data_IF_474725126129
#
_entry.id   IF_474725126129
#
_cell.length_a   1.000
_cell.length_b   1.000
_cell.length_c   1.000
_cell.angle_alpha   90.00
_cell.angle_beta   90.00
_cell.angle_gamma   90.00
#
_symmetry.space_group_name_H-M   'P 1'
#
loop_
_entity.id
_entity.type
_entity.pdbx_description
1 polymer ?
#
# COMPACT_ATOMS: atom_id res chain seq x y z
N UNK A 1 -10.09 -15.61 -10.29
CA UNK A 1 -8.17 -14.08 -9.78
C UNK A 1 -8.85 -13.00 -9.45
N UNK A 2 -8.07 -12.10 -9.13
CA UNK A 2 -8.32 -11.00 -8.46
C UNK A 2 -7.88 -10.13 -9.35
N UNK A 3 -7.92 -8.58 -9.49
CA UNK A 3 -7.35 -8.22 -10.90
C UNK A 3 -6.35 -7.89 -10.53
N UNK A 4 -5.53 -7.47 -9.16
CA UNK A 4 -4.49 -7.41 -8.93
C UNK A 4 -3.61 -8.61 -9.20
N UNK A 5 -3.92 -9.75 -9.27
CA UNK A 5 -3.21 -11.13 -9.64
C UNK A 5 -2.87 -11.01 -10.94
N UNK A 6 -3.87 -10.58 -11.91
CA UNK A 6 -3.83 -10.56 -13.39
C UNK A 6 -2.66 -9.16 -13.69
N UNK A 7 -2.66 -8.08 -13.28
CA UNK A 7 -2.26 -7.10 -13.57
C UNK A 7 -0.96 -7.05 -13.32
N UNK A 8 -0.63 -8.19 -11.62
CA UNK A 8 1.18 -8.56 -11.21
C UNK A 8 1.62 -10.04 -12.22
N UNK A 9 0.75 -10.39 -12.73
CA UNK A 9 1.21 -11.71 -13.95
C UNK A 9 1.60 -11.15 -15.47
N UNK A 10 1.17 -9.89 -15.88
CA UNK A 10 0.91 -9.34 -17.05
C UNK A 10 2.15 -8.57 -17.14
N UNK A 11 2.23 -7.84 -15.57
CA UNK A 11 3.20 -6.76 -15.50
C UNK A 11 4.60 -7.13 -14.87
N UNK A 12 5.55 -8.09 -14.99
CA UNK A 12 6.54 -8.02 -13.67
C UNK A 12 7.61 -7.34 -13.40
N UNK A 13 7.43 -5.77 -14.49
CA UNK A 13 8.02 -4.66 -13.95
C UNK A 13 7.31 -3.55 -12.98
N UNK A 14 6.41 -3.88 -12.71
CA UNK A 14 5.22 -2.77 -11.23
C UNK A 14 6.45 -3.32 -9.80
N UNK A 15 6.72 -2.11 -9.76
CA UNK A 15 7.58 -1.82 -8.72
C UNK A 15 6.21 -2.07 -7.00
N UNK A 16 6.40 -2.89 -6.00
CA UNK A 16 5.38 -2.93 -4.93
C UNK A 16 5.75 -1.94 -4.07
N UNK A 17 4.82 -1.14 -3.74
CA UNK A 17 5.17 -0.14 -2.83
C UNK A 17 4.54 -0.28 -1.27
N UNK A 18 5.54 -0.66 -0.46
CA UNK A 18 4.90 -0.79 1.13
C UNK A 18 5.15 0.38 2.72
N UNK A 19 4.06 -0.10 2.94
CA UNK A 19 3.75 0.78 3.89
C UNK A 19 3.29 0.00 5.26
N UNK A 20 4.12 0.66 6.56
CA UNK A 20 3.83 0.15 7.54
C UNK A 20 3.37 0.85 8.85
N UNK A 21 2.24 0.56 9.31
CA UNK A 21 0.99 0.56 10.57
C UNK A 21 2.08 0.99 11.59
N UNK A 22 2.10 2.47 11.93
CA UNK A 22 3.06 3.09 13.05
C UNK A 22 2.80 2.35 14.54
N UNK A 23 1.13 2.40 14.56
CA UNK A 23 1.06 1.95 15.82
C UNK A 23 0.96 0.57 15.79
N UNK A 24 0.57 -0.50 15.15
CA UNK A 24 0.58 -1.73 14.85
C UNK A 24 1.96 -2.89 14.51
N UNK A 25 2.89 -1.64 13.75
CA UNK A 25 4.11 -2.57 13.00
C UNK A 25 3.60 -3.15 11.76
N UNK A 26 2.86 -3.77 11.44
CA UNK A 26 1.87 -4.14 10.47
C UNK A 26 2.24 -3.86 8.92
N UNK A 27 2.96 -4.70 8.16
CA UNK A 27 3.16 -4.16 6.65
C UNK A 27 2.01 -4.47 5.83
N UNK A 28 2.08 -3.50 4.84
CA UNK A 28 0.72 -3.36 4.06
C UNK A 28 1.20 -3.10 2.60
N UNK A 29 0.31 -4.05 1.59
CA UNK A 29 1.02 -3.17 0.22
C UNK A 29 0.28 -2.41 -0.33
N UNK A 30 1.16 -1.46 -0.64
CA UNK A 30 -0.41 -0.39 -1.17
C UNK A 30 -0.87 -0.88 -3.06
N UNK A 31 -2.02 -0.83 -3.76
CA UNK A 31 -2.61 -1.13 -4.50
C UNK A 31 -1.59 -0.97 -5.84
N UNK A 32 -0.84 -1.53 -6.47
CA UNK A 32 0.06 -1.05 -7.36
C UNK A 32 -0.92 -0.29 -8.57
N UNK A 33 -0.38 0.63 -9.06
CA UNK A 33 -0.77 1.40 -10.01
C UNK A 33 -0.93 0.83 -11.50
N UNK A 34 -1.52 0.32 -12.59
CA UNK A 34 -1.42 0.39 -13.55
C UNK A 34 -1.25 1.26 -14.82
N UNK A 35 -0.03 1.68 -14.96
CA UNK A 35 0.21 3.21 -15.57
C UNK A 35 -0.29 3.07 -17.05
N UNK A 36 -1.14 1.73 -17.69
CA UNK A 36 -1.99 2.11 -18.78
C UNK A 36 -3.34 2.28 -18.02
N UNK A 37 -3.79 2.54 -16.95
CA UNK A 37 -4.82 2.53 -16.72
C UNK A 37 -5.19 4.27 -15.77
N UNK A 38 -5.82 4.91 -16.47
CA UNK A 38 -6.09 6.14 -15.88
C UNK A 38 -6.82 5.54 -14.93
N UNK A 39 -6.20 5.46 -13.49
CA UNK A 39 -6.69 4.99 -11.84
C UNK A 39 -7.75 6.33 -11.85
N UNK A 40 -9.18 7.08 -11.45
CA UNK A 40 -9.90 7.58 -10.96
C UNK A 40 -9.30 7.12 -9.46
N UNK A 41 -9.27 8.44 -8.53
CA UNK A 41 -8.81 8.50 -7.23
C UNK A 41 -10.11 8.04 -6.29
N UNK A 42 -9.40 6.73 -5.67
CA UNK A 42 -11.13 6.74 -4.93
C UNK A 42 -11.66 7.57 -4.10
N UNK A 43 -12.98 7.33 -4.20
CA UNK A 43 -13.81 8.29 -3.69
C UNK A 43 -13.06 8.67 -1.97
N UNK A 44 -13.07 9.41 -1.61
CA UNK A 44 -13.33 9.78 0.11
C UNK A 44 -14.17 9.46 0.55
N UNK A 45 -15.51 8.55 0.47
CA UNK A 45 -16.44 7.99 0.87
C UNK A 45 -16.18 6.93 1.70
N UNK A 46 -15.09 6.11 1.85
CA UNK A 46 -14.75 4.87 2.41
C UNK A 46 -13.67 5.51 3.31
N UNK A 47 -13.64 6.67 4.03
CA UNK A 47 -12.66 7.41 4.90
C UNK A 47 -13.25 7.11 6.08
N UNK A 48 -13.27 7.39 6.86
CA UNK A 48 -13.56 7.26 8.61
C UNK A 48 -13.64 9.00 8.91
N UNK A 49 -14.92 9.23 10.24
CA UNK A 49 -15.09 10.35 9.92
C UNK A 49 -13.84 11.44 10.09
N UNK A 50 -13.14 11.14 11.01
CA UNK A 50 -11.61 12.13 11.11
C UNK A 50 -10.91 12.35 10.02
N UNK A 51 -10.75 11.47 9.22
CA UNK A 51 -10.05 11.51 7.73
C UNK A 51 -10.84 11.97 6.90
N UNK A 52 -12.03 12.25 6.27
CA UNK A 52 -13.31 12.99 6.03
C UNK A 52 -13.07 14.12 6.57
N UNK A 53 -13.11 14.94 7.75
CA UNK A 53 -12.95 16.14 8.09
C UNK A 53 -11.74 16.80 7.20
N UNK A 54 -10.68 16.18 7.68
CA UNK A 54 -9.48 16.40 6.89
C UNK A 54 -9.22 16.94 5.85
N UNK A 55 -10.01 15.44 5.20
CA UNK A 55 -10.15 15.67 3.84
C UNK A 55 -10.74 16.70 3.40
N UNK A 56 -11.79 17.20 4.08
CA UNK A 56 -12.77 18.15 3.57
C UNK A 56 -12.31 19.40 4.01
N UNK A 57 -11.19 19.69 4.85
CA UNK A 57 -10.44 20.97 5.13
C UNK A 57 -9.32 21.12 4.53
N UNK A 58 -9.28 20.39 3.41
CA UNK A 58 -8.28 20.03 2.14
C UNK A 58 -6.50 19.97 3.13
N UNK A 59 -6.61 19.22 3.84
CA UNK A 59 -5.03 18.47 4.51
C UNK A 59 -5.06 17.32 4.11
N UNK A 60 -5.76 16.06 3.35
CA UNK A 60 -5.42 14.96 2.33
C UNK A 60 -5.38 15.27 1.33
N UNK A 61 -3.97 14.77 0.55
CA UNK A 61 -3.24 15.13 -0.65
C UNK A 61 -4.05 14.08 -1.44
N UNK A 62 -3.84 13.03 -0.98
CA UNK A 62 -3.70 11.36 -1.43
C UNK A 62 -4.34 10.69 -0.59
N UNK A 63 -5.34 9.86 -1.34
CA UNK A 63 -5.97 8.45 -0.20
C UNK A 63 -5.24 7.43 -1.34
N UNK A 64 -4.94 6.24 -0.77
CA UNK A 64 -4.01 4.88 -1.65
C UNK A 64 -5.02 3.93 -0.75
N UNK A 65 -5.71 3.01 -1.55
CA UNK A 65 -5.92 1.83 -1.26
C UNK A 65 -4.70 0.80 -1.25
N UNK A 66 -4.63 -0.20 0.22
CA UNK A 66 -4.13 -1.20 0.20
C UNK A 66 -4.42 -2.66 -0.44
N UNK A 67 -4.14 -3.51 -0.76
CA UNK A 67 -4.22 -5.01 -1.08
C UNK A 67 -5.23 -5.62 0.03
N UNK A 68 -5.22 -5.35 1.12
CA UNK A 68 -5.83 -5.95 2.15
C UNK A 68 -7.43 -5.04 2.78
N UNK A 69 -7.25 -4.05 1.60
CA UNK A 69 -9.01 -3.11 1.61
C UNK A 69 -8.57 -2.05 2.86
N UNK A 70 -7.28 -1.58 3.14
CA UNK A 70 -7.13 -0.48 4.07
C UNK A 70 -6.53 0.52 3.32
N UNK A 71 -6.73 2.07 3.64
CA UNK A 71 -6.64 3.08 2.89
C UNK A 71 -5.47 3.63 3.57
N UNK A 72 -4.42 4.31 3.19
CA UNK A 72 -3.55 5.12 3.24
C UNK A 72 -3.98 6.44 3.01
N UNK A 73 -3.77 7.53 3.98
CA UNK A 73 -3.69 8.94 3.65
C UNK A 73 -2.40 9.51 3.50
N UNK A 74 -1.82 10.36 2.53
CA UNK A 74 -1.11 11.12 2.18
C UNK A 74 -1.67 12.77 2.57
N UNK A 75 -1.02 13.02 3.37
CA UNK A 75 -1.32 14.71 3.52
C UNK A 75 -0.39 15.92 2.79
N UNK A 76 -0.99 16.62 2.68
CA UNK A 76 -0.16 17.75 2.09
C UNK A 76 1.20 18.19 2.52
N UNK A 77 1.37 18.23 3.45
CA UNK A 77 2.43 18.45 4.17
C UNK A 77 3.68 17.43 3.86
N UNK A 78 2.99 16.16 3.28
CA UNK A 78 3.77 14.89 3.20
C UNK A 78 3.88 13.64 4.11
N UNK A 79 3.20 14.04 4.98
CA UNK A 79 2.76 12.96 6.26
C UNK A 79 2.47 12.03 5.45
N UNK A 80 2.54 11.06 5.78
CA UNK A 80 1.50 9.27 5.81
C UNK A 80 0.46 9.18 7.04
N UNK A 81 0.57 9.78 8.05
CA UNK A 81 -0.64 10.00 8.73
C UNK A 81 -0.30 8.96 10.01
N UNK A 82 -0.63 7.29 9.52
CA UNK A 82 -0.74 6.77 10.83
C UNK A 82 0.67 5.61 10.03
N UNK A 83 0.33 6.18 8.87
CA UNK A 83 1.67 5.19 7.95
C UNK A 83 2.99 5.59 7.71
N UNK A 84 4.03 4.69 7.56
CA UNK A 84 5.42 5.09 7.07
C UNK A 84 5.16 4.20 5.67
N UNK A 85 6.33 4.56 4.85
CA UNK A 85 6.25 3.97 3.56
C UNK A 85 8.05 3.43 3.93
N UNK A 86 8.32 2.33 3.69
CA UNK A 86 9.03 0.97 3.99
C UNK A 86 9.63 0.70 3.16
N UNK A 87 11.07 0.50 2.52
CA UNK A 87 12.04 -0.19 1.71
C UNK A 87 11.93 -1.61 2.14
N UNK A 88 12.23 -1.83 3.04
CA UNK A 88 12.43 -2.73 3.88
C UNK A 88 11.71 -3.25 5.07
N UNK A 89 11.54 -4.81 5.44
CA UNK A 89 10.79 -5.14 6.75
C UNK A 89 11.44 -6.97 7.12
N UNK A 90 10.42 -7.15 8.21
CA UNK A 90 10.60 -8.99 8.11
C UNK A 90 9.79 -8.85 7.20
N UNK A 91 9.86 -10.47 7.03
CA UNK A 91 7.99 -10.98 6.14
C UNK A 91 6.70 -11.45 6.93
N UNK A 92 7.25 -11.93 8.40
CA UNK A 92 6.25 -11.51 9.45
C UNK A 92 5.91 -10.88 9.91
N UNK A 93 6.26 -9.18 9.44
CA UNK A 93 5.52 -8.30 9.44
C UNK A 93 4.54 -8.16 8.50
N UNK A 94 4.68 -8.71 6.87
CA UNK A 94 3.83 -8.37 6.10
C UNK A 94 2.06 -8.72 6.42
N UNK A 95 1.11 -7.83 6.29
CA UNK A 95 -0.14 -8.07 6.79
C UNK A 95 -0.80 -9.87 5.89
N UNK A 96 -1.40 -10.37 6.77
CA UNK A 96 -1.54 -11.85 6.18
C UNK A 96 -2.56 -11.69 4.81
N UNK A 97 -3.51 -10.63 5.12
CA UNK A 97 -4.63 -10.56 4.19
C UNK A 97 -3.63 -10.36 2.76
N UNK A 98 -2.53 -9.13 2.85
CA UNK A 98 -1.69 -8.84 1.59
C UNK A 98 -1.20 -10.13 1.38
N UNK A 99 -0.56 -10.85 1.56
CA UNK A 99 -0.09 -11.87 2.13
C UNK A 99 -0.70 -13.21 1.14
N UNK A 100 -2.08 -13.35 1.26
CA UNK A 100 -2.96 -14.36 0.97
C UNK A 100 -3.84 -13.12 -1.02
N UNK A 101 -3.36 -12.30 -1.05
CA UNK A 101 -4.15 -11.66 -2.12
C UNK A 101 -2.36 -11.71 -3.61
N UNK A 102 -1.62 -11.79 -2.52
CA UNK A 102 -0.65 -11.40 -3.91
C UNK A 102 -0.28 -13.14 -4.42
N UNK A 103 -0.56 -13.78 -3.05
CA UNK A 103 -0.26 -15.79 -3.41
C UNK A 103 1.16 -15.42 -3.37
N UNK A 104 1.54 -17.24 -3.95
CA UNK A 104 2.91 -17.78 -3.46
C UNK A 104 3.88 -16.77 -4.65
N UNK A 105 3.57 -16.98 -6.03
CA UNK A 105 4.00 -16.14 -7.00
C UNK A 105 4.64 -14.99 -6.41
N UNK A 106 3.67 -13.87 -6.39
CA UNK A 106 3.57 -12.54 -6.41
C UNK A 106 4.53 -12.24 -5.03
N UNK A 107 4.14 -12.80 -3.60
CA UNK A 107 4.92 -12.74 -2.27
C UNK A 107 6.13 -12.84 -2.18
N UNK A 108 6.86 -13.14 -2.98
CA UNK A 108 8.19 -13.23 -3.48
C UNK A 108 8.99 -12.01 -3.49
N UNK A 109 8.57 -11.32 -4.72
CA UNK A 109 8.21 -9.70 -4.87
C UNK A 109 8.33 -9.00 -3.83
N UNK A 110 7.60 -9.42 -2.70
CA UNK A 110 7.33 -8.52 -1.72
C UNK A 110 8.52 -8.89 -0.33
N UNK A 111 9.16 -9.74 -0.91
CA UNK A 111 10.69 -10.68 0.06
C UNK A 111 11.95 -10.24 -0.86
N UNK A 112 11.72 -9.77 -2.02
CA UNK A 112 12.97 -9.50 -2.69
C UNK A 112 13.93 -8.26 -2.34
N UNK A 113 13.46 -7.48 -1.07
CA UNK A 113 13.77 -6.07 -0.45
C UNK A 113 15.63 -6.22 -0.35
N UNK A 114 16.31 -5.40 -0.89
CA UNK A 114 17.49 -5.45 -0.45
C UNK A 114 17.71 -5.39 0.94
N UNK A 115 18.41 -6.52 1.26
CA UNK A 115 18.96 -6.72 2.98
C UNK A 115 19.63 -5.97 3.13
N UNK A 116 19.45 -5.14 4.11
CA UNK A 116 19.66 -4.22 4.87
C UNK A 116 21.68 -5.18 5.59
N UNK A 117 22.27 -5.38 4.57
CA UNK A 117 23.55 -6.12 5.01
C UNK A 117 24.08 -4.89 6.10
N UNK A 118 24.41 -5.38 7.36
CA UNK A 118 24.76 -4.53 8.36
C UNK A 118 26.40 -4.44 7.71
N UNK A 119 26.78 -2.79 8.10
CA UNK A 119 27.98 -2.50 8.26
C UNK A 119 28.91 -3.17 8.59
#
# INVERSE_FOLDING_TARGET
>A
MSAVHELLSRRSDLQLEFVRHRRRGRVHVVVPRDPDTRQELAPTADLGEEEKFQGALGFVRKATPTLCGRTMLVYFDGETGDHEIVDAFADDDLCGSCHRVLGPEHAARAFEHPTLLPS
#
